data_IF_482756509047
#
_entry.id   IF_482756509047
#
_cell.length_a   1.000
_cell.length_b   1.000
_cell.length_c   1.000
_cell.angle_alpha   90.00
_cell.angle_beta   90.00
_cell.angle_gamma   90.00
#
_symmetry.space_group_name_H-M   'P 1'
#
loop_
_entity.id
_entity.type
_entity.pdbx_description
1 polymer ?
#
# COMPACT_ATOMS: atom_id res chain seq x y z
N UNK A 1 -20.13 20.70 -28.30
CA UNK A 1 -19.29 19.37 -28.18
C UNK A 1 -19.85 18.53 -27.10
N UNK A 2 -21.18 17.73 -27.92
CA UNK A 2 -22.11 16.91 -26.93
C UNK A 2 -21.37 16.14 -26.10
N UNK A 3 -21.65 16.41 -24.80
CA UNK A 3 -21.74 15.32 -23.56
C UNK A 3 -21.85 13.91 -24.13
N UNK A 4 -20.53 13.15 -23.64
CA UNK A 4 -20.96 12.03 -24.13
C UNK A 4 -21.23 11.40 -22.54
N UNK A 5 -22.80 10.91 -22.60
CA UNK A 5 -23.49 10.96 -21.46
C UNK A 5 -22.32 9.05 -21.20
N UNK A 6 -22.05 9.02 -20.09
CA UNK A 6 -21.08 7.55 -19.92
C UNK A 6 -21.88 6.20 -20.04
N UNK A 7 -21.10 5.60 -21.13
CA UNK A 7 -21.20 4.48 -21.88
C UNK A 7 -22.10 3.51 -21.01
N UNK A 8 -23.12 3.27 -21.07
CA UNK A 8 -23.40 2.18 -19.70
C UNK A 8 -23.07 1.37 -19.87
N UNK A 9 -21.83 0.47 -20.51
CA UNK A 9 -20.86 -0.63 -19.70
C UNK A 9 -20.19 0.00 -18.80
N UNK A 10 -19.59 1.19 -19.22
CA UNK A 10 -18.98 2.13 -17.98
C UNK A 10 -19.82 2.24 -16.75
N UNK A 11 -21.02 2.42 -16.58
CA UNK A 11 -21.50 2.62 -15.23
C UNK A 11 -21.80 1.45 -14.55
N UNK A 12 -22.43 0.29 -15.10
CA UNK A 12 -22.94 -1.07 -14.68
C UNK A 12 -21.11 -1.63 -14.32
N UNK A 13 -20.03 -1.39 -15.02
CA UNK A 13 -18.77 -1.81 -14.11
C UNK A 13 -18.20 -0.90 -13.15
N UNK A 14 -18.72 0.78 -12.61
CA UNK A 14 -18.32 1.13 -12.09
C UNK A 14 -19.08 1.13 -10.81
N UNK A 15 -20.17 0.74 -10.82
CA UNK A 15 -20.70 -0.19 -10.02
C UNK A 15 -20.80 -1.24 -9.35
N UNK A 16 -20.41 -2.31 -10.00
CA UNK A 16 -19.53 -3.99 -9.62
C UNK A 16 -18.05 -2.89 -9.01
N UNK A 17 -17.55 -2.40 -9.32
CA UNK A 17 -16.28 -2.12 -8.39
C UNK A 17 -17.07 -1.58 -6.71
N UNK A 18 -18.18 -0.26 -7.13
CA UNK A 18 -18.63 -0.15 -5.97
C UNK A 18 -18.99 -1.11 -4.60
N UNK A 19 -19.78 -2.06 -5.32
CA UNK A 19 -20.20 -3.07 -4.77
C UNK A 19 -18.99 -3.78 -4.04
N UNK A 20 -17.79 -4.28 -5.17
CA UNK A 20 -16.90 -5.05 -4.74
C UNK A 20 -16.17 -4.49 -3.50
N UNK A 21 -16.04 -3.20 -3.46
CA UNK A 21 -15.39 -2.06 -2.63
C UNK A 21 -16.06 -2.30 -1.46
N UNK A 22 -17.17 -2.06 -1.26
CA UNK A 22 -18.30 -1.85 -0.28
C UNK A 22 -18.35 -3.14 1.02
N UNK A 23 -18.20 -4.56 -0.48
CA UNK A 23 -18.11 -5.87 0.64
C UNK A 23 -16.83 -5.56 1.01
N UNK A 24 -15.56 -5.77 0.22
CA UNK A 24 -14.05 -5.75 0.74
C UNK A 24 -14.12 -4.70 1.91
N UNK A 25 -14.76 -3.68 1.82
CA UNK A 25 -14.45 -2.47 3.51
C UNK A 25 -15.33 -3.48 4.51
N UNK A 26 -16.40 -4.01 4.01
CA UNK A 26 -16.89 -4.53 5.54
C UNK A 26 -16.60 -6.00 6.24
N UNK A 27 -15.52 -6.70 4.98
CA UNK A 27 -14.96 -7.84 5.73
C UNK A 27 -13.99 -7.55 6.67
N UNK A 28 -13.04 -6.35 5.80
CA UNK A 28 -12.14 -5.90 6.84
C UNK A 28 -12.09 -5.13 7.83
N UNK A 29 -13.40 -4.94 8.01
CA UNK A 29 -13.85 -4.18 9.27
C UNK A 29 -14.46 -5.41 10.20
N UNK A 30 -14.89 -6.36 9.54
CA UNK A 30 -15.09 -7.21 11.12
C UNK A 30 -13.20 -7.57 11.62
N UNK A 31 -12.35 -7.15 11.13
CA UNK A 31 -10.89 -7.83 11.88
C UNK A 31 -10.33 -6.34 12.40
N UNK A 32 -10.34 -5.19 11.60
CA UNK A 32 -9.44 -4.25 12.24
C UNK A 32 -11.11 -3.06 12.47
N UNK A 33 -10.96 -3.19 13.80
CA UNK A 33 -11.67 -2.40 14.52
C UNK A 33 -11.61 -0.75 14.48
N UNK A 34 -12.71 -0.17 14.47
CA UNK A 34 -12.57 1.31 14.09
C UNK A 34 -11.44 1.78 12.86
N UNK A 35 -11.12 3.19 12.61
CA UNK A 35 -9.95 2.90 11.51
C UNK A 35 -10.70 3.37 10.27
N UNK A 36 -11.73 4.02 10.29
CA UNK A 36 -12.64 3.50 8.94
C UNK A 36 -11.61 4.36 8.02
N UNK A 37 -11.56 5.91 8.22
CA UNK A 37 -10.73 6.30 7.21
C UNK A 37 -9.54 5.64 6.55
N UNK A 38 -8.69 5.09 7.49
CA UNK A 38 -7.80 4.75 7.11
C UNK A 38 -7.54 3.74 6.24
N UNK A 39 -8.74 2.83 6.68
CA UNK A 39 -9.36 1.16 5.63
C UNK A 39 -9.80 2.24 3.93
N UNK A 40 -10.59 3.24 4.41
CA UNK A 40 -11.13 3.77 2.99
C UNK A 40 -9.66 4.93 2.39
N UNK A 41 -8.75 5.24 2.60
CA UNK A 41 -7.53 5.04 2.16
C UNK A 41 -6.91 4.22 1.59
N UNK A 42 -6.29 3.20 2.52
CA UNK A 42 -5.66 1.81 2.08
C UNK A 42 -6.75 1.26 0.89
N UNK A 43 -7.95 1.06 0.68
CA UNK A 43 -8.57 0.30 -0.49
C UNK A 43 -8.84 1.49 -1.61
N UNK A 44 -8.87 2.90 -1.61
CA UNK A 44 -8.66 3.91 -2.39
C UNK A 44 -6.95 3.71 -2.90
N UNK A 45 -6.04 3.38 -2.30
CA UNK A 45 -4.60 3.07 -2.78
C UNK A 45 -4.60 1.72 -3.78
N UNK A 46 -5.22 0.57 -3.02
CA UNK A 46 -5.60 -0.75 -3.75
C UNK A 46 -5.98 -0.51 -5.28
N UNK A 47 -7.34 0.55 -5.05
CA UNK A 47 -7.62 0.73 -6.19
C UNK A 47 -7.07 1.75 -7.27
N UNK A 48 -6.33 2.42 -7.28
CA UNK A 48 -5.23 3.07 -8.05
C UNK A 48 -4.57 2.88 -8.36
N UNK A 49 -3.63 1.64 -7.68
CA UNK A 49 -2.43 0.85 -8.40
C UNK A 49 -1.61 1.20 -7.44
N UNK A 50 -1.85 2.35 -6.54
CA UNK A 50 -0.77 3.16 -6.08
C UNK A 50 0.29 2.47 -4.98
N UNK A 51 1.34 2.38 -4.01
CA UNK A 51 1.80 2.42 -3.14
C UNK A 51 1.40 3.37 -1.97
N UNK A 52 1.40 2.74 -0.10
CA UNK A 52 1.29 3.78 0.39
C UNK A 52 2.56 3.68 1.24
N UNK A 53 2.66 4.96 2.34
CA UNK A 53 4.02 4.96 3.29
C UNK A 53 2.78 5.30 4.35
N UNK A 54 3.34 4.10 5.36
CA UNK A 54 2.33 4.18 6.97
C UNK A 54 3.46 4.55 7.83
N UNK A 55 3.44 5.81 8.55
CA UNK A 55 4.10 6.38 9.40
C UNK A 55 3.28 6.30 10.56
N UNK A 56 3.84 5.54 11.64
CA UNK A 56 3.65 4.77 12.95
C UNK A 56 4.69 4.30 13.83
N UNK A 57 3.90 4.21 15.14
CA UNK A 57 5.02 3.50 16.39
C UNK A 57 4.22 1.90 15.69
N UNK A 58 5.35 1.66 16.59
CA UNK A 58 5.13 -0.50 16.16
C UNK A 58 3.73 -0.59 16.84
N UNK A 59 3.33 -2.26 16.70
CA UNK A 59 2.30 -2.75 17.42
C UNK A 59 0.78 -1.86 17.09
N UNK A 60 0.88 -1.35 15.76
CA UNK A 60 -0.88 -0.64 15.28
C UNK A 60 -1.08 -1.27 14.41
N UNK A 61 -1.05 -2.69 14.36
CA UNK A 61 -1.84 -3.71 13.84
C UNK A 61 -1.53 -3.36 11.90
N UNK A 62 -0.32 -2.60 11.62
CA UNK A 62 0.07 -2.40 10.05
C UNK A 62 -0.36 -3.55 9.68
N UNK A 63 0.71 -4.56 10.05
CA UNK A 63 -0.03 -6.34 9.46
C UNK A 63 -0.97 -7.01 9.14
N UNK A 64 -1.34 -6.89 10.11
CA UNK A 64 -3.08 -7.50 10.24
C UNK A 64 -3.80 -6.78 9.13
N UNK A 65 -3.73 -5.26 8.99
CA UNK A 65 -4.57 -4.94 8.08
C UNK A 65 -4.37 -5.14 6.83
N UNK A 66 -2.69 -5.23 6.32
CA UNK A 66 -2.33 -5.18 4.81
C UNK A 66 -2.79 -6.90 4.52
N UNK A 67 -2.61 -8.00 5.82
CA UNK A 67 -2.78 -9.07 5.56
C UNK A 67 -4.19 -9.58 5.16
N UNK A 68 -5.16 -8.42 5.81
CA UNK A 68 -6.89 -9.17 5.73
C UNK A 68 -6.83 -8.34 4.67
N UNK A 69 -6.91 -7.29 4.26
CA UNK A 69 -6.70 -6.88 2.75
C UNK A 69 -6.26 -7.84 1.52
N UNK A 70 -5.14 -8.24 1.69
CA UNK A 70 -4.69 -9.41 0.95
C UNK A 70 -5.38 -10.46 0.57
N UNK A 71 -5.93 -10.86 1.71
CA UNK A 71 -7.14 -12.20 2.33
C UNK A 71 -8.20 -12.14 1.51
N UNK A 72 -8.91 -10.96 1.64
CA UNK A 72 -10.51 -10.73 1.07
C UNK A 72 -10.06 -10.39 -0.42
N UNK A 73 -9.31 -10.00 -0.94
CA UNK A 73 -8.83 -9.66 -2.42
C UNK A 73 -7.98 -11.03 -2.95
N UNK A 74 -8.09 -12.14 -2.39
CA UNK A 74 -7.25 -13.39 -2.94
C UNK A 74 -6.34 -13.04 -3.43
N UNK A 75 -5.74 -12.13 -2.77
CA UNK A 75 -4.18 -11.74 -3.51
C UNK A 75 -3.01 -12.51 -2.87
N UNK A 76 -1.75 -12.79 -3.11
CA UNK A 76 -0.47 -12.90 -2.11
C UNK A 76 -0.07 -12.20 -1.29
N UNK A 77 -0.04 -12.25 -0.13
CA UNK A 77 0.63 -11.34 0.67
C UNK A 77 1.79 -12.11 0.92
N UNK A 78 3.04 -11.30 1.36
CA UNK A 78 4.45 -11.23 1.99
C UNK A 78 4.62 -10.18 2.56
N UNK A 79 5.10 -10.34 3.67
CA UNK A 79 5.95 -9.41 4.82
C UNK A 79 7.40 -9.50 4.96
N UNK A 80 7.86 -8.10 4.71
CA UNK A 80 9.61 -8.06 5.16
C UNK A 80 9.64 -7.46 6.05
N UNK A 81 10.56 -7.91 6.55
CA UNK A 81 11.20 -6.76 7.78
C UNK A 81 12.19 -6.37 7.32
N UNK A 82 12.69 -4.96 7.56
CA UNK A 82 13.51 -3.91 6.69
C UNK A 82 14.72 -3.78 7.60
N UNK A 83 15.91 -4.28 8.02
CA UNK A 83 16.92 -4.27 8.84
C UNK A 83 18.61 -4.00 8.25
N UNK A 84 19.42 -2.96 9.02
CA UNK A 84 20.61 -2.75 8.46
C UNK A 84 21.44 -3.59 7.31
N UNK A 85 21.41 -5.11 7.46
CA UNK A 85 21.89 -6.20 6.59
C UNK A 85 21.51 -6.77 5.36
N UNK A 86 20.29 -6.25 5.17
CA UNK A 86 19.61 -6.54 4.41
C UNK A 86 19.71 -6.98 3.38
N UNK A 87 19.76 -7.20 1.82
CA UNK A 87 20.99 -7.00 0.93
C UNK A 87 19.81 -6.97 -0.18
N UNK A 88 19.52 -6.33 -1.52
CA UNK A 88 18.82 -6.26 -2.60
C UNK A 88 18.60 -7.37 -3.37
N UNK A 89 19.27 -8.35 -3.52
CA UNK A 89 19.14 -9.76 -3.19
C UNK A 89 18.15 -10.82 -2.58
N UNK A 90 18.24 -10.33 -1.13
CA UNK A 90 16.95 -10.77 -0.50
C UNK A 90 15.77 -10.63 -0.71
N UNK A 91 15.49 -9.35 -1.13
CA UNK A 91 13.70 -9.02 -1.13
C UNK A 91 13.73 -9.69 -2.96
N UNK A 92 14.47 -9.01 -3.44
CA UNK A 92 14.32 -9.21 -5.18
C UNK A 92 14.63 -11.06 -5.56
N UNK A 93 15.71 -11.81 -4.54
CA UNK A 93 15.68 -13.18 -5.11
C UNK A 93 16.81 -13.29 -6.01
N UNK A 94 17.41 -15.07 -6.23
CA UNK A 94 19.01 -15.16 -6.61
C UNK A 94 18.75 -15.50 -7.52
N UNK A 95 19.64 -16.44 -8.82
CA UNK A 95 19.44 -17.58 -8.81
C UNK A 95 20.42 -18.76 -8.36
N UNK A 96 20.09 -19.72 -8.49
CA UNK A 96 20.56 -20.85 -7.85
C UNK A 96 20.49 -21.90 -8.53
N UNK A 97 22.26 -22.57 -8.62
CA UNK A 97 22.26 -23.89 -9.69
C UNK A 97 21.67 -24.83 -9.06
N UNK A 98 20.40 -25.38 -10.06
CA UNK A 98 19.99 -26.75 -9.71
C UNK A 98 20.94 -28.35 -10.10
N UNK A 99 21.40 -28.69 -8.75
CA UNK A 99 22.21 -29.87 -9.84
C UNK A 99 21.35 -30.88 -9.86
N UNK A 100 20.19 -31.08 -10.02
CA UNK A 100 19.44 -32.15 -10.48
C UNK A 100 19.30 -32.12 -11.86
N UNK A 101 18.96 -30.58 -12.00
CA UNK A 101 18.54 -30.35 -13.55
C UNK A 101 19.81 -29.68 -14.55
N UNK A 102 20.84 -29.79 -13.81
CA UNK A 102 22.14 -29.29 -14.56
C UNK A 102 21.71 -27.58 -14.94
N UNK A 103 21.31 -26.86 -14.14
CA UNK A 103 21.08 -25.23 -14.85
C UNK A 103 20.50 -24.59 -13.46
N UNK A 104 20.49 -23.71 -13.77
CA UNK A 104 20.50 -22.06 -13.22
C UNK A 104 18.82 -21.65 -12.72
N UNK A 105 18.13 -21.74 -11.71
CA UNK A 105 16.89 -21.79 -11.26
C UNK A 105 16.83 -20.35 -10.84
N UNK A 106 15.99 -19.13 -10.99
CA UNK A 106 15.23 -18.07 -10.36
C UNK A 106 14.81 -18.28 -8.71
N UNK A 107 15.38 -18.36 -7.56
CA UNK A 107 14.46 -18.40 -6.71
C UNK A 107 14.09 -17.12 -6.59
N UNK A 108 12.81 -16.82 -6.51
CA UNK A 108 12.26 -15.74 -6.74
C UNK A 108 12.46 -15.15 -4.64
N UNK A 109 12.29 -13.73 -4.74
CA UNK A 109 12.26 -13.35 -3.39
C UNK A 109 11.47 -12.65 -2.90
N UNK A 110 10.93 -11.96 -1.94
CA UNK A 110 9.43 -11.69 -1.33
C UNK A 110 9.04 -10.63 -2.33
N UNK A 111 9.51 -9.74 -3.02
CA UNK A 111 9.10 -8.98 -4.16
C UNK A 111 7.97 -9.45 -5.50
N UNK A 112 8.23 -11.24 -5.65
CA UNK A 112 6.93 -12.19 -6.52
C UNK A 112 5.97 -11.98 -5.34
N UNK A 113 5.17 -11.17 -5.61
CA UNK A 113 3.90 -11.45 -4.67
C UNK A 113 2.66 -10.05 -4.95
N UNK A 114 1.47 -10.26 -4.60
CA UNK A 114 0.17 -9.01 -5.26
C UNK A 114 0.91 -7.99 -3.93
N UNK A 115 0.57 -8.58 -2.71
CA UNK A 115 0.68 -7.10 -1.39
C UNK A 115 1.69 -7.35 -1.20
N UNK A 116 2.47 -6.15 -0.55
CA UNK A 116 4.18 -6.68 0.27
C UNK A 116 3.52 -5.35 1.08
N UNK A 117 4.09 -5.79 2.42
CA UNK A 117 4.43 -5.35 3.59
C UNK A 117 5.81 -4.85 3.55
N UNK A 118 5.97 -3.64 3.36
CA UNK A 118 7.73 -3.59 3.05
C UNK A 118 7.74 -2.86 4.97
N UNK A 119 7.87 -3.71 5.69
CA UNK A 119 8.37 -3.55 7.82
C UNK A 119 9.69 -2.23 7.51
N UNK A 120 9.25 -1.38 8.52
CA UNK A 120 10.75 -0.49 8.84
C UNK A 120 11.54 -0.32 7.35
N UNK A 121 10.91 0.61 6.43
CA UNK A 121 12.09 0.48 5.33
C UNK A 121 13.46 1.49 5.54
N UNK A 122 13.04 2.46 6.56
CA UNK A 122 14.04 3.33 6.76
C UNK A 122 15.10 2.77 7.43
N UNK A 123 15.15 1.26 7.85
CA UNK A 123 16.53 0.65 8.81
C UNK A 123 17.19 0.12 7.79
N UNK A 124 16.75 -0.55 6.16
CA UNK A 124 17.88 -1.16 5.34
C UNK A 124 18.68 0.01 4.71
N UNK A 125 19.40 -0.54 4.05
CA UNK A 125 20.71 0.65 3.47
C UNK A 125 19.71 1.00 1.97
N UNK A 126 21.04 2.16 1.40
CA UNK A 126 19.95 2.64 0.42
C UNK A 126 19.80 1.68 -0.57
N UNK A 127 20.62 0.91 -0.99
CA UNK A 127 20.82 0.09 -2.13
C UNK A 127 19.42 -0.93 -2.30
N UNK A 128 19.57 -1.24 -0.84
CA UNK A 128 17.94 -2.26 -0.74
C UNK A 128 17.10 -1.18 -0.86
N UNK A 129 16.99 0.05 -0.46
CA UNK A 129 15.29 0.80 -0.38
C UNK A 129 15.36 0.89 -1.88
N UNK A 130 16.52 1.48 -2.77
CA UNK A 130 16.37 1.45 -4.04
C UNK A 130 15.94 0.53 -4.67
N UNK A 131 16.37 -0.51 -5.05
CA UNK A 131 15.68 -2.04 -5.53
C UNK A 131 13.95 -2.33 -5.22
N UNK A 132 13.97 -1.79 -4.13
CA UNK A 132 12.26 -1.93 -3.95
C UNK A 132 11.48 -0.82 -4.33
N UNK A 133 12.08 0.33 -4.28
CA UNK A 133 11.18 1.20 -4.86
C UNK A 133 11.46 1.72 -6.71
N UNK A 134 12.54 1.05 -7.25
CA UNK A 134 12.14 0.76 -8.41
C UNK A 134 11.20 -0.34 -9.16
N UNK A 135 11.22 -1.73 -8.20
CA UNK A 135 10.19 -2.47 -8.01
C UNK A 135 8.88 -2.27 -8.08
N UNK A 136 8.51 -1.19 -7.03
CA UNK A 136 7.15 -0.18 -7.27
C UNK A 136 6.76 0.71 -8.04
N UNK A 137 7.48 1.05 -9.05
CA UNK A 137 7.64 2.04 -10.09
C UNK A 137 7.41 0.84 -11.14
N UNK A 138 8.43 0.42 -11.79
CA UNK A 138 8.60 -0.12 -12.55
C UNK A 138 7.68 -1.93 -13.23
N UNK A 139 6.96 -2.21 -11.85
CA UNK A 139 6.24 -3.48 -11.45
C UNK A 139 6.88 -4.47 -11.88
N UNK A 140 8.79 -4.50 -12.08
CA UNK A 140 9.30 -5.26 -12.46
C UNK A 140 11.07 -5.27 -11.67
N UNK A 141 11.70 -6.17 -11.87
CA UNK A 141 12.98 -6.41 -10.96
C UNK A 141 14.06 -7.39 -12.33
N UNK A 142 15.10 -6.84 -11.97
CA UNK A 142 16.57 -7.08 -12.97
C UNK A 142 16.89 -7.82 -12.00
N UNK A 143 17.21 -9.04 -12.13
CA UNK A 143 17.87 -10.15 -11.68
C UNK A 143 19.14 -10.77 -12.27
N UNK A 144 20.63 -10.40 -12.68
CA UNK A 144 21.41 -10.87 -12.97
C UNK A 144 21.67 -10.55 -14.80
N UNK A 145 21.02 -9.08 -14.57
CA UNK A 145 20.62 -8.92 -16.15
C UNK A 145 19.33 -9.20 -16.93
N UNK A 146 18.75 -10.37 -16.20
CA UNK A 146 17.21 -10.66 -16.82
C UNK A 146 16.39 -10.14 -16.00
N UNK A 147 15.70 -9.48 -16.78
CA UNK A 147 14.47 -8.44 -15.90
C UNK A 147 12.98 -9.86 -16.21
N UNK A 148 12.41 -9.58 -15.08
CA UNK A 148 11.34 -10.46 -14.01
C UNK A 148 10.31 -9.36 -14.29
N UNK A 149 9.00 -9.88 -14.55
CA UNK A 149 7.72 -8.79 -14.41
C UNK A 149 7.60 -9.60 -12.90
N UNK A 150 6.23 -8.64 -11.80
CA UNK A 150 6.04 -9.07 -10.67
C UNK A 150 4.54 -8.99 -10.65
N UNK A 151 3.91 -10.13 -10.28
CA UNK A 151 2.24 -10.17 -10.49
C UNK A 151 1.66 -9.24 -10.31
N UNK A 152 0.45 -9.15 -11.23
CA UNK A 152 -0.27 -8.01 -11.01
C UNK A 152 -1.28 -8.69 -10.20
N UNK A 153 -1.89 -7.77 -8.88
CA UNK A 153 -1.43 -6.01 -8.65
C UNK A 153 -0.43 -6.90 -7.90
N UNK A 154 0.71 -5.45 -8.04
CA UNK A 154 1.84 -5.10 -7.08
C UNK A 154 1.59 -4.34 -6.30
N UNK A 155 1.02 -4.36 -4.73
CA UNK A 155 1.11 -3.33 -4.11
C UNK A 155 1.74 -3.03 -2.89
N UNK A 156 2.26 -2.23 -2.93
CA UNK A 156 3.03 -2.04 -1.63
C UNK A 156 2.91 -0.91 -0.44
N UNK A 157 2.93 -1.68 1.02
CA UNK A 157 2.71 -0.88 1.56
C UNK A 157 3.63 -0.81 2.82
N UNK A 158 4.28 0.18 2.78
CA UNK A 158 5.71 0.49 3.27
C UNK A 158 5.49 1.16 4.39
N UNK A 159 6.29 0.44 5.63
CA UNK A 159 6.21 1.06 7.03
C UNK A 159 7.46 2.22 7.31
N UNK A 160 7.56 3.16 8.17
CA UNK A 160 8.49 3.73 8.67
C UNK A 160 8.04 4.02 10.03
N UNK A 161 8.63 4.13 10.98
CA UNK A 161 8.88 4.44 12.58
C UNK A 161 9.20 5.88 12.35
N UNK A 162 9.00 6.74 12.77
CA UNK A 162 8.99 8.58 13.13
C UNK A 162 10.00 8.84 14.54
N UNK A 163 10.16 7.45 15.37
CA UNK A 163 10.82 7.38 16.62
C UNK A 163 12.45 6.89 16.73
N UNK A 164 12.17 6.29 16.06
CA UNK A 164 13.83 5.42 15.55
C UNK A 164 14.90 6.52 14.56
N UNK A 165 15.99 7.01 14.89
CA UNK A 165 17.03 7.84 14.55
C UNK A 165 18.34 7.50 14.28
N UNK A 166 18.61 6.37 15.26
CA UNK A 166 19.76 5.46 15.30
C UNK A 166 19.52 4.72 14.65
N UNK A 167 20.79 4.75 13.64
CA UNK A 167 21.07 3.11 12.69
C UNK A 167 19.58 2.97 11.30
N UNK A 168 19.24 4.71 11.18
CA UNK A 168 18.02 4.25 10.08
C UNK A 168 18.84 5.86 9.25
N UNK A 169 18.16 5.08 7.58
CA UNK A 169 18.50 5.98 6.34
C UNK A 169 16.98 6.60 5.85
N UNK A 170 17.04 7.34 6.26
CA UNK A 170 15.39 8.29 5.99
C UNK A 170 15.46 8.28 4.59
N UNK A 171 14.46 8.34 4.14
CA UNK A 171 13.60 8.41 2.50
C UNK A 171 13.63 10.13 2.31
N UNK A 172 14.96 9.80 1.18
CA UNK A 172 14.90 11.44 0.43
C UNK A 172 13.77 12.09 -0.21
N UNK A 173 13.00 13.73 -0.32
CA UNK A 173 12.04 13.64 -0.84
C UNK A 173 11.46 12.95 -1.93
N UNK A 174 12.16 12.87 -2.75
CA UNK A 174 12.47 12.42 -4.48
C UNK A 174 12.10 10.70 -4.54
N UNK A 175 12.20 10.23 -3.38
CA UNK A 175 11.95 8.94 -3.22
C UNK A 175 10.12 8.79 -2.37
N UNK A 176 10.08 9.91 -1.93
CA UNK A 176 8.52 9.70 -0.97
C UNK A 176 7.64 9.92 -2.10
N UNK A 177 7.94 10.79 -3.03
CA UNK A 177 7.30 10.85 -4.38
C UNK A 177 6.88 9.91 -4.90
N UNK A 178 7.23 8.78 -4.52
CA UNK A 178 6.98 7.31 -5.54
C UNK A 178 5.84 7.05 -4.91
N UNK A 179 5.23 7.49 -3.18
CA UNK A 179 3.97 6.52 -2.49
C UNK A 179 3.30 7.73 -2.54
N UNK A 180 1.69 7.42 -3.03
CA UNK A 180 0.49 8.28 -3.83
C UNK A 180 -0.05 8.88 -2.52
N UNK A 181 0.43 8.12 -0.75
CA UNK A 181 0.25 9.09 -0.12
C UNK A 181 0.96 8.71 1.05
N UNK A 182 1.17 9.27 2.36
CA UNK A 182 1.50 8.77 3.20
C UNK A 182 0.43 8.95 4.60
N UNK A 183 0.20 7.92 5.42
CA UNK A 183 -0.51 8.02 6.38
C UNK A 183 -0.51 7.69 7.42
N UNK A 184 -0.76 7.76 8.96
CA UNK A 184 -0.43 7.37 10.06
C UNK A 184 -2.20 6.64 10.74
N UNK A 185 -2.10 5.60 11.13
CA UNK A 185 -2.99 4.74 12.14
C UNK A 185 -3.30 5.38 12.92
N UNK A 186 -2.66 5.83 13.78
CA UNK A 186 -2.41 6.70 15.32
C UNK A 186 -3.20 4.91 16.36
N UNK A 187 -3.36 5.69 17.13
CA UNK A 187 -3.81 4.57 18.36
C UNK A 187 -5.12 4.38 18.19
N UNK A 188 -5.48 3.31 18.29
CA UNK A 188 -7.74 3.53 19.06
C UNK A 188 -7.90 3.95 19.82
N UNK A 189 -9.17 4.79 19.94
CA UNK A 189 -9.71 5.18 21.05
C UNK A 189 -10.21 4.37 22.16
N UNK A 190 -10.71 4.91 23.05
CA UNK A 190 -10.63 4.10 24.59
C UNK A 190 -12.64 3.11 23.89
N UNK A 191 -12.98 3.28 23.32
CA UNK A 191 -14.02 2.42 22.91
C UNK A 191 -13.49 1.65 21.72
N UNK A 192 -12.52 2.22 20.96
CA UNK A 192 -11.97 0.90 20.05
C UNK A 192 -11.60 -0.03 20.78
N UNK A 193 -10.68 0.46 21.79
CA UNK A 193 -10.01 -0.18 22.63
C UNK A 193 -10.31 -1.50 23.71
N UNK A 194 -11.84 -1.12 24.22
CA UNK A 194 -12.66 -1.73 24.31
C UNK A 194 -13.36 -2.93 23.58
N UNK A 195 -13.64 -2.74 22.25
CA UNK A 195 -14.13 -3.19 21.46
C UNK A 195 -13.22 -4.33 20.98
N UNK A 196 -11.98 -4.15 20.84
CA UNK A 196 -10.76 -5.49 20.56
C UNK A 196 -10.57 -6.00 21.40
N UNK A 197 -11.29 -5.56 22.60
CA UNK A 197 -10.50 -6.55 24.23
C UNK A 197 -11.91 -7.51 24.01
N UNK A 198 -12.99 -7.13 23.54
CA UNK A 198 -14.47 -7.91 23.96
C UNK A 198 -14.49 -8.86 22.71
N UNK A 199 -14.07 -8.43 21.34
CA UNK A 199 -13.92 -9.06 20.15
C UNK A 199 -13.12 -10.29 20.27
N UNK A 200 -11.71 -9.88 20.81
CA UNK A 200 -11.11 -10.86 21.31
C UNK A 200 -11.32 -12.26 22.19
N UNK A 201 -12.04 -11.67 23.27
CA UNK A 201 -12.59 -12.82 24.33
C UNK A 201 -13.47 -13.47 23.78
N UNK A 202 -13.85 -13.10 23.14
CA UNK A 202 -15.63 -13.27 21.99
C UNK A 202 -15.00 -15.05 21.14
N UNK A 203 -13.91 -14.41 20.51
CA UNK A 203 -13.28 -15.19 19.20
C UNK A 203 -12.37 -15.98 20.36
N UNK A 204 -12.10 -16.09 21.14
CA UNK A 204 -10.98 -17.50 21.72
C UNK A 204 -9.61 -17.63 21.17
N UNK A 205 -9.28 -17.40 19.68
CA UNK A 205 -8.10 -17.58 19.34
C UNK A 205 -7.89 -16.90 18.02
N UNK A 206 -6.46 -16.53 17.95
CA UNK A 206 -5.87 -15.13 17.04
C UNK A 206 -5.97 -15.00 15.76
N UNK A 207 -6.51 -16.11 15.03
CA UNK A 207 -7.10 -15.82 13.62
C UNK A 207 -8.20 -15.52 13.38
N UNK A 208 -8.32 -14.86 12.25
CA UNK A 208 -9.65 -14.20 11.85
C UNK A 208 -9.98 -14.71 10.54
N UNK A 209 -11.29 -15.63 10.60
CA UNK A 209 -12.06 -15.76 9.44
C UNK A 209 -12.64 -14.58 8.49
N UNK A 210 -11.86 -14.40 7.64
CA UNK A 210 -11.88 -13.67 6.78
C UNK A 210 -12.38 -14.02 4.90
N UNK A 211 -13.47 -13.84 4.89
CA UNK A 211 -13.73 -14.12 2.94
C UNK A 211 -12.93 -13.70 1.77
N UNK A 212 -12.89 -14.29 0.87
CA UNK A 212 -12.07 -13.77 -0.08
C UNK A 212 -13.10 -13.19 -1.03
N UNK A 213 -13.38 -11.72 -1.24
CA UNK A 213 -14.01 -11.24 -2.16
C UNK A 213 -14.44 -10.94 -3.35
N UNK A 214 -12.89 -10.88 -3.56
CA UNK A 214 -12.40 -10.89 -4.83
C UNK A 214 -11.18 -11.56 -5.49
N UNK A 215 -10.47 -11.41 -6.70
CA UNK A 215 -9.98 -12.40 -7.34
C UNK A 215 -8.36 -11.50 -7.83
N UNK A 216 -6.97 -11.39 -7.80
CA UNK A 216 -6.50 -10.54 -8.33
C UNK A 216 -6.50 -10.26 -9.97
N UNK A 217 -6.94 -11.03 -10.84
CA UNK A 217 -7.97 -10.68 -11.99
C UNK A 217 -8.62 -9.47 -12.08
N UNK A 218 -9.49 -9.68 -10.89
CA UNK A 218 -10.47 -9.11 -10.70
C UNK A 218 -10.07 -7.35 -10.42
N UNK A 219 -8.92 -7.54 -9.52
CA UNK A 219 -8.49 -6.49 -8.83
C UNK A 219 -8.03 -5.48 -10.00
N UNK A 220 -7.14 -6.16 -11.01
CA UNK A 220 -6.73 -4.93 -12.28
C UNK A 220 -7.59 -5.12 -12.95
N UNK A 221 -9.03 -5.39 -13.16
CA UNK A 221 -10.21 -5.59 -14.34
C UNK A 221 -10.52 -4.06 -12.88
N UNK A 222 -10.88 -3.91 -12.24
CA UNK A 222 -11.51 -2.97 -11.24
C UNK A 222 -10.62 -1.52 -11.19
N UNK A 223 -9.38 -1.92 -11.75
CA UNK A 223 -8.05 -0.70 -11.49
C UNK A 223 -8.49 -0.09 -12.63
N UNK A 224 -8.46 -0.86 -13.64
CA UNK A 224 -8.47 -0.39 -15.28
C UNK A 224 -9.92 0.53 -15.33
N UNK A 225 -11.59 0.11 -14.56
CA UNK A 225 -12.26 0.52 -14.55
C UNK A 225 -12.41 2.03 -14.22
N UNK A 226 -11.53 1.95 -13.51
CA UNK A 226 -11.34 3.44 -12.81
C UNK A 226 -10.99 4.32 -13.96
N UNK A 227 -10.34 3.74 -14.52
CA UNK A 227 -9.72 5.10 -16.11
C UNK A 227 -11.11 5.82 -16.96
N UNK A 228 -12.19 5.01 -16.84
CA UNK A 228 -13.75 5.09 -17.78
C UNK A 228 -14.46 6.39 -16.88
N UNK A 229 -14.17 6.09 -15.73
CA UNK A 229 -14.70 7.51 -14.69
C UNK A 229 -14.51 8.80 -15.59
N UNK A 230 -15.63 9.46 -15.92
CA UNK A 230 -16.11 10.52 -16.79
C UNK A 230 -15.62 11.59 -15.53
N UNK A 231 -14.51 12.55 -15.63
CA UNK A 231 -14.13 13.86 -15.03
C UNK A 231 -15.16 15.00 -16.08
N UNK A 232 -15.41 16.18 -15.36
CA UNK A 232 -15.98 16.84 -16.34
C UNK A 232 -14.48 18.15 -15.81
N UNK A 233 -14.53 19.00 -17.11
CA UNK A 233 -13.72 19.73 -17.26
C UNK A 233 -13.21 20.55 -16.23
N UNK A 234 -14.27 21.53 -15.53
CA UNK A 234 -14.00 22.53 -13.85
C UNK A 234 -13.65 21.48 -12.89
N UNK A 235 -14.00 20.37 -12.80
CA UNK A 235 -13.68 19.58 -11.49
C UNK A 235 -11.89 19.40 -12.14
N UNK A 236 -11.53 19.01 -13.43
CA UNK A 236 -9.91 19.02 -13.64
C UNK A 236 -9.50 20.66 -13.43
N UNK A 237 -10.28 21.57 -13.60
CA UNK A 237 -9.57 23.01 -13.90
C UNK A 237 -9.46 23.34 -12.25
N UNK A 238 -10.26 22.13 -11.43
CA UNK A 238 -9.90 23.18 -9.91
C UNK A 238 -8.99 22.14 -9.27
N UNK A 239 -8.98 21.10 -9.73
CA UNK A 239 -7.44 19.95 -9.58
C UNK A 239 -6.31 20.65 -9.69
N UNK A 240 -6.15 21.33 -10.81
CA UNK A 240 -5.19 22.09 -10.99
C UNK A 240 -4.98 23.22 -10.63
N UNK A 241 -5.88 23.96 -10.32
CA UNK A 241 -5.99 25.51 -9.47
C UNK A 241 -5.16 25.03 -8.34
N UNK A 242 -6.03 23.74 -7.22
CA UNK A 242 -5.11 23.18 -6.11
C UNK A 242 -3.66 22.70 -6.04
N UNK A 243 -3.67 22.14 -7.15
CA UNK A 243 -2.17 21.61 -7.15
C UNK A 243 -0.91 23.13 -7.40
N UNK A 244 -1.55 23.81 -8.60
CA UNK A 244 -0.24 24.95 -8.22
C UNK A 244 -0.66 26.20 -7.34
N UNK A 245 -1.53 26.11 -6.13
CA UNK A 245 -1.66 26.74 -5.11
C UNK A 245 -1.12 25.93 -3.82
N UNK A 246 -0.35 24.92 -3.98
CA UNK A 246 0.29 23.97 -3.36
C UNK A 246 1.84 24.42 -3.75
N UNK A 247 2.07 25.08 -4.89
CA UNK A 247 3.34 25.01 -5.66
C UNK A 247 3.48 26.53 -5.22
N UNK A 248 2.75 27.35 -5.48
CA UNK A 248 2.87 28.82 -4.70
C UNK A 248 2.73 29.43 -3.41
N UNK A 249 2.79 28.47 -2.39
CA UNK A 249 2.83 29.11 -1.27
C UNK A 249 3.84 29.28 -0.85
N UNK A 250 4.60 30.63 -0.11
CA UNK A 250 5.99 30.49 -0.08
C UNK A 250 6.21 30.12 1.33
N UNK A 251 7.68 29.61 1.62
CA UNK A 251 7.29 28.62 2.99
C UNK A 251 7.82 29.50 4.05
N UNK A 252 7.52 30.50 3.78
CA UNK A 252 7.47 31.58 5.23
C UNK A 252 5.82 31.70 5.44
N UNK A 253 4.93 30.68 5.26
CA UNK A 253 3.94 30.70 5.68
C UNK A 253 3.51 29.38 6.36
N UNK A 254 4.26 28.28 6.48
CA UNK A 254 4.50 26.95 7.04
C UNK A 254 4.86 26.79 8.33
N UNK A 255 5.51 27.86 8.64
CA UNK A 255 5.89 27.56 10.01
C UNK A 255 4.45 28.19 11.00
N UNK A 256 4.00 26.87 11.38
CA UNK A 256 3.32 26.90 12.77
C UNK A 256 3.95 28.02 13.92
N UNK A 257 3.59 28.66 14.63
CA UNK A 257 3.99 29.52 15.57
C UNK A 257 4.16 28.19 16.64
N UNK A 258 5.71 27.91 16.93
CA UNK A 258 6.36 27.36 18.28
C UNK A 258 5.99 27.94 19.11
N UNK A 259 4.47 27.51 20.10
CA UNK A 259 4.34 28.30 21.30
C UNK A 259 5.83 27.29 22.28
N UNK A 260 6.76 28.41 22.26
CA UNK A 260 7.73 28.17 23.39
C UNK A 260 7.41 29.28 24.41
N UNK A 261 5.68 28.16 25.41
CA UNK A 261 5.87 28.86 26.58
C UNK A 261 6.94 28.04 27.55
N UNK A 262 7.35 28.74 27.93
CA UNK A 262 8.39 28.53 29.29
C UNK A 262 8.34 27.43 30.53
#
# INVERSE_FOLDING_TARGET
MTMAASDPKSRELIQTVSQISNGLMGEVAKVIIGKQENLRKVSIGILSNANMLIEDYPGLAKTLMANTFATALGCKFKRVQFTPDLLPADIMGTYMYDQQAGEFKLRPGPLFTNVLLADEINRAPPKTQAALLEAMEEKQVTIEGITHKLPAPFITMATQNPIEQEGTYPLPEAQMDRFMMKMSMGYPDRQEEKSILQRRKLRGKDDHDIETITSPKKVVAMQKALETVHVDTAILSYIVELVHRTRAVSYTHLTLPTNREV
#
